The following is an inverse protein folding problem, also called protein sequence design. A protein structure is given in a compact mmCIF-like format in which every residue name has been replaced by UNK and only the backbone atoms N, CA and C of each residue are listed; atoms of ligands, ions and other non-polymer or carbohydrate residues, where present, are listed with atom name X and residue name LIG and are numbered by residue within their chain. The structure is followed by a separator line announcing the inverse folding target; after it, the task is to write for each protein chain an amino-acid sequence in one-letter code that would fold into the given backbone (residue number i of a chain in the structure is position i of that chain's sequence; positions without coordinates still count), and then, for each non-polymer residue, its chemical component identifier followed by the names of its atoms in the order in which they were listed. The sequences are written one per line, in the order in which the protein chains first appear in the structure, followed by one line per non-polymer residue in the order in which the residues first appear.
data_IF_484452643741
#
_entry.id   IF_484452643741
#
_cell.length_a   1.000
_cell.length_b   1.000
_cell.length_c   1.000
_cell.angle_alpha   90.00
_cell.angle_beta   90.00
_cell.angle_gamma   90.00
#
_symmetry.space_group_name_H-M   'P 1'
#
loop_
_entity.id
_entity.type
_entity.pdbx_description
1 polymer ?
#
# COMPACT_ATOMS: atom_id res chain seq x y z
N UNK A 1 -1.10 -25.53 -6.07
CA UNK A 1 0.77 -25.92 -6.26
C UNK A 1 0.77 -27.20 -6.84
N UNK A 2 1.76 -27.85 -7.36
CA UNK A 2 2.18 -28.85 -7.75
C UNK A 2 2.72 -29.69 -6.85
N UNK A 3 2.41 -30.94 -6.62
CA UNK A 3 3.11 -31.57 -6.10
C UNK A 3 4.46 -32.28 -6.61
N UNK A 4 5.67 -32.20 -6.26
CA UNK A 4 7.07 -32.52 -6.93
C UNK A 4 8.05 -32.89 -5.92
N UNK A 5 9.00 -33.97 -5.69
CA UNK A 5 10.45 -34.06 -5.08
C UNK A 5 10.94 -32.63 -4.58
N UNK A 6 10.98 -31.66 -5.57
CA UNK A 6 11.40 -30.60 -4.64
C UNK A 6 10.67 -29.63 -4.19
N UNK A 7 9.22 -29.82 -3.89
CA UNK A 7 9.08 -29.34 -3.12
C UNK A 7 9.38 -29.25 -2.23
N UNK A 8 9.78 -30.78 -1.28
CA UNK A 8 9.91 -30.80 0.20
C UNK A 8 11.32 -30.21 0.50
N UNK A 9 12.05 -30.05 -0.30
CA UNK A 9 13.45 -29.09 0.33
C UNK A 9 13.17 -27.77 0.17
N UNK A 10 12.99 -26.87 1.24
CA UNK A 10 13.05 -25.79 1.48
C UNK A 10 14.58 -24.59 1.27
N UNK A 11 14.79 -25.25 0.90
CA UNK A 11 16.49 -25.03 0.70
C UNK A 11 16.30 -24.58 -0.95
N UNK A 12 15.52 -25.55 -1.39
CA UNK A 12 15.37 -25.22 -3.39
C UNK A 12 14.04 -24.31 -3.89
N UNK A 13 14.33 -23.77 -4.37
CA UNK A 13 13.26 -22.74 -4.83
C UNK A 13 12.33 -23.48 -5.30
N UNK A 14 11.46 -24.39 -6.42
CA UNK A 14 10.73 -25.59 -6.26
C UNK A 14 9.92 -25.71 -4.84
N UNK A 15 10.63 -26.19 -4.07
CA UNK A 15 9.84 -26.46 -2.42
C UNK A 15 9.73 -25.05 -1.76
N UNK A 16 10.27 -23.97 -1.77
CA UNK A 16 10.33 -22.60 -0.68
C UNK A 16 8.81 -22.60 -1.47
N UNK A 17 8.03 -22.13 -0.30
CA UNK A 17 7.14 -20.82 -0.27
C UNK A 17 7.21 -19.92 -1.02
N UNK A 18 6.30 -20.13 -2.03
CA UNK A 18 6.19 -18.63 -3.04
C UNK A 18 6.14 -17.44 -2.64
N UNK A 19 5.13 -16.79 -1.43
CA UNK A 19 5.11 -15.74 -0.60
C UNK A 19 5.90 -15.52 0.47
N UNK A 20 6.55 -16.14 0.82
CA UNK A 20 7.72 -15.79 1.49
C UNK A 20 9.10 -16.57 1.45
N UNK A 21 9.27 -17.10 0.32
CA UNK A 21 10.34 -17.28 -0.31
C UNK A 21 11.47 -18.40 0.72
N UNK A 22 10.69 -19.05 1.82
CA UNK A 22 10.84 -20.35 2.47
C UNK A 22 11.44 -19.66 3.77
N UNK A 23 11.20 -18.64 4.41
CA UNK A 23 11.27 -18.29 5.42
C UNK A 23 10.67 -17.97 6.14
N UNK A 24 9.42 -18.99 6.09
CA UNK A 24 7.81 -18.60 7.01
C UNK A 24 7.73 -17.66 7.64
N UNK A 25 8.45 -16.41 6.99
CA UNK A 25 7.77 -14.81 7.62
C UNK A 25 7.79 -13.96 5.95
N UNK A 26 6.89 -13.48 6.34
CA UNK A 26 6.60 -12.23 4.99
C UNK A 26 6.53 -10.86 5.70
N UNK A 27 7.14 -9.48 4.97
CA UNK A 27 7.17 -8.01 5.49
C UNK A 27 5.89 -7.77 4.85
N UNK A 28 4.59 -7.83 5.35
CA UNK A 28 3.55 -7.09 4.41
C UNK A 28 3.68 -5.23 5.17
N UNK A 29 2.72 -4.79 4.39
CA UNK A 29 1.93 -3.01 4.49
C UNK A 29 1.16 -3.65 5.86
N UNK A 30 1.19 -2.64 7.29
CA UNK A 30 0.31 -3.03 7.96
C UNK A 30 -0.62 -1.41 7.83
N UNK A 31 -2.27 -1.75 7.92
CA UNK A 31 -2.93 -0.48 7.87
C UNK A 31 -3.08 0.55 9.10
N UNK A 32 -2.43 -0.28 10.23
CA UNK A 32 -2.59 -0.05 11.74
C UNK A 32 -1.42 1.24 11.45
N UNK A 33 -0.16 0.82 11.17
CA UNK A 33 1.04 1.56 10.60
C UNK A 33 1.20 2.39 9.84
N UNK A 34 0.39 2.55 8.61
CA UNK A 34 -0.23 3.56 7.78
C UNK A 34 -0.96 4.38 8.42
N UNK A 35 -1.77 4.24 9.12
CA UNK A 35 -3.05 5.08 9.54
C UNK A 35 -2.74 4.58 11.09
N UNK A 36 -2.27 4.96 11.93
CA UNK A 36 -1.46 4.75 13.56
C UNK A 36 -2.44 5.46 14.47
N UNK A 37 -3.43 6.73 13.86
CA UNK A 37 -4.34 7.66 14.55
C UNK A 37 -5.57 7.79 14.18
N UNK A 38 -6.45 7.58 13.77
CA UNK A 38 -7.55 7.38 13.18
C UNK A 38 -8.37 8.65 13.70
N UNK A 39 -8.00 9.31 14.53
CA UNK A 39 -8.84 10.92 15.07
C UNK A 39 -8.14 11.66 14.06
N UNK A 40 -7.02 11.71 13.87
CA UNK A 40 -6.43 12.46 12.42
C UNK A 40 -7.14 12.39 11.07
N UNK A 41 -7.09 13.82 10.51
CA UNK A 41 -7.25 13.81 9.37
C UNK A 41 -6.30 13.67 8.50
N UNK A 42 -6.08 13.70 6.41
CA UNK A 42 -5.41 13.43 5.93
C UNK A 42 -4.58 14.76 6.11
N UNK A 43 -5.31 16.24 6.38
CA UNK A 43 -4.55 16.97 6.33
C UNK A 43 -3.72 17.39 7.69
N UNK A 44 -3.69 16.56 8.91
CA UNK A 44 -3.09 16.37 9.73
C UNK A 44 -1.84 14.92 9.92
N UNK A 45 -1.91 14.77 8.74
CA UNK A 45 -0.31 14.01 8.90
C UNK A 45 -1.43 12.61 8.91
N UNK A 46 -2.50 11.85 9.15
CA UNK A 46 -3.18 10.38 9.41
C UNK A 46 -2.47 9.58 8.72
N UNK A 47 -2.10 9.75 7.49
CA UNK A 47 -1.57 8.34 6.36
C UNK A 47 0.01 9.04 6.73
N UNK A 48 0.43 7.84 6.89
CA UNK A 48 2.15 8.28 7.07
C UNK A 48 2.74 7.72 5.77
N UNK A 49 3.67 8.42 5.46
CA UNK A 49 4.30 8.57 4.07
C UNK A 49 3.62 9.87 3.10
N UNK A 50 2.85 9.57 3.12
CA UNK A 50 1.77 10.91 2.52
C UNK A 50 1.79 12.35 3.01
N UNK A 51 2.82 13.12 2.38
CA UNK A 51 2.96 13.97 3.14
C UNK A 51 2.22 15.07 2.87
N UNK A 52 1.16 15.72 3.53
CA UNK A 52 -0.22 16.51 3.35
C UNK A 52 0.43 17.68 2.71
N UNK A 53 1.21 18.23 2.67
CA UNK A 53 1.91 19.43 2.11
C UNK A 53 2.69 19.38 0.78
N UNK A 54 3.04 18.01 0.48
CA UNK A 54 3.30 18.01 -0.43
C UNK A 54 2.57 18.32 -1.93
N UNK A 55 2.32 18.98 -3.01
CA UNK A 55 1.58 19.27 -4.39
C UNK A 55 1.10 17.70 -4.63
N UNK A 56 1.98 17.08 -5.03
CA UNK A 56 1.67 15.81 -5.53
C UNK A 56 0.86 14.77 -5.04
N UNK A 57 1.14 15.02 -3.55
CA UNK A 57 0.03 14.06 -2.14
C UNK A 57 -1.53 14.60 -2.52
N UNK A 58 -1.27 15.89 -2.39
CA UNK A 58 -2.65 16.89 -2.00
C UNK A 58 -3.39 16.90 -3.43
N UNK A 59 -3.00 16.77 -5.26
CA UNK A 59 -3.87 16.46 -5.70
C UNK A 59 -4.46 15.14 -5.87
N UNK A 60 -3.42 14.25 -5.91
CA UNK A 60 -3.85 13.02 -5.74
C UNK A 60 -5.22 12.17 -4.78
N UNK A 61 -4.69 12.94 -3.44
CA UNK A 61 -6.21 12.52 -2.53
C UNK A 61 -7.26 13.69 -2.42
N UNK A 62 -7.19 15.00 -2.95
CA UNK A 62 -8.29 15.82 -3.14
C UNK A 62 -8.79 14.89 -4.10
N UNK A 63 -8.20 14.63 -5.18
CA UNK A 63 -9.36 13.93 -6.10
C UNK A 63 -10.08 12.65 -5.70
N UNK A 64 -9.05 11.76 -4.82
CA UNK A 64 -9.48 10.61 -4.51
C UNK A 64 -10.67 11.09 -3.43
N UNK A 65 -10.87 12.00 -2.88
CA UNK A 65 -11.60 12.39 -1.80
C UNK A 65 -13.01 12.78 -2.40
N UNK A 66 -12.50 13.58 -2.90
CA UNK A 66 -13.96 14.26 -3.98
C UNK A 66 -14.63 12.87 -4.60
N UNK A 67 -14.30 11.94 -5.14
CA UNK A 67 -14.35 10.67 -5.67
C UNK A 67 -15.19 10.12 -4.28
N UNK A 68 -14.44 9.26 -3.25
CA UNK A 68 -14.90 8.91 -2.41
C UNK A 68 -15.97 9.51 -1.61
N UNK A 69 -16.64 10.50 -1.91
CA UNK A 69 -17.12 11.46 -0.90
C UNK A 69 -16.77 11.72 0.84
N UNK A 70 -15.21 11.83 1.05
CA UNK A 70 -15.07 12.66 2.31
C UNK A 70 -14.25 14.03 2.09
N UNK A 71 -13.99 14.36 3.57
CA UNK A 71 -12.96 15.62 3.29
C UNK A 71 -11.78 15.38 3.47
N UNK A 72 -10.89 16.06 2.98
CA UNK A 72 -9.29 15.89 3.71
C UNK A 72 -8.91 16.34 5.32
N UNK A 73 -10.06 17.30 5.57
CA UNK A 73 -9.72 17.44 7.34
C UNK A 73 -10.82 16.91 7.90
N UNK A 74 -11.72 16.07 7.41
CA UNK A 74 -12.28 14.92 8.27
C UNK A 74 -11.73 13.89 8.72
N UNK A 75 -12.01 13.39 10.30
CA UNK A 75 -10.92 12.57 10.77
C UNK A 75 -10.88 11.18 9.98
N UNK A 76 -9.53 10.12 9.97
CA UNK A 76 -10.12 8.72 8.85
C UNK A 76 -11.20 7.82 9.67
N UNK A 77 -11.51 7.75 11.01
CA UNK A 77 -12.32 7.55 11.81
C UNK A 77 -14.02 7.85 11.15
N UNK A 78 -13.83 8.68 10.75
CA UNK A 78 -15.85 9.41 10.09
C UNK A 78 -15.85 8.33 8.43
N UNK A 79 -14.84 7.65 8.03
CA UNK A 79 -15.00 7.26 6.39
C UNK A 79 -15.69 5.84 7.05
N UNK A 80 -16.52 6.06 6.02
CA UNK A 80 -17.41 4.30 6.25
C UNK A 80 -16.22 3.59 5.64
N UNK A 81 -17.30 1.64 5.80
CA UNK A 81 -16.06 0.81 5.16
C UNK A 81 -16.34 0.44 3.84
N UNK A 82 -16.71 0.98 3.35
CA UNK A 82 -16.40 1.61 1.95
C UNK A 82 -15.62 2.46 1.25
N UNK A 83 -15.41 3.50 1.62
CA UNK A 83 -14.46 4.73 1.78
C UNK A 83 -12.73 3.62 2.16
N UNK A 84 -13.35 3.35 3.16
CA UNK A 84 -11.75 2.77 4.08
C UNK A 84 -11.38 1.52 2.86
N UNK A 85 -12.33 1.18 2.41
CA UNK A 85 -11.84 -0.55 1.65
C UNK A 85 -11.20 -0.26 0.01
N UNK A 86 -11.81 1.38 -0.51
CA UNK A 86 -11.45 1.89 -1.75
C UNK A 86 -9.81 2.57 -1.09
N UNK A 87 -9.97 3.30 -0.21
CA UNK A 87 -8.90 3.88 0.39
C UNK A 87 -7.52 3.25 0.15
N UNK A 88 -7.97 1.88 0.72
CA UNK A 88 -6.55 0.87 1.15
C UNK A 88 -6.55 0.08 -0.05
N UNK A 89 -7.33 -0.53 -1.33
CA UNK A 89 -7.60 -1.96 -1.65
C UNK A 89 -7.44 -0.76 -2.90
N UNK A 90 -8.02 0.19 -3.39
CA UNK A 90 -8.15 1.06 -4.89
C UNK A 90 -9.70 0.89 -5.41
N UNK A 91 -10.08 1.84 -6.22
CA UNK A 91 -11.23 2.00 -6.79
C UNK A 91 -11.34 0.79 -8.24
N UNK A 92 -12.03 0.62 -8.64
CA UNK A 92 -12.37 -0.12 -10.14
C UNK A 92 -12.78 0.53 -11.11
N UNK A 93 -13.02 2.13 -11.05
CA UNK A 93 -13.27 2.81 -11.69
C UNK A 93 -12.13 4.24 -11.92
N UNK A 94 -12.09 4.79 -12.87
CA UNK A 94 -11.07 5.42 -12.95
C UNK A 94 -11.30 6.78 -12.14
N UNK A 95 -10.74 8.08 -11.73
CA UNK A 95 -10.56 8.69 -11.36
C UNK A 95 -9.97 10.27 -11.94
N UNK A 96 -10.59 11.31 -12.34
CA UNK A 96 -9.96 12.33 -12.77
C UNK A 96 -8.81 13.16 -11.40
N UNK A 97 -7.55 12.93 -12.17
CA UNK A 97 -6.73 13.80 -11.25
C UNK A 97 -6.38 15.09 -12.06
N UNK A 98 -6.41 15.93 -11.30
CA UNK A 98 -6.06 17.36 -11.51
C UNK A 98 -4.68 17.86 -11.02
N UNK A 99 -3.69 18.11 -11.73
CA UNK A 99 -2.45 18.54 -10.60
C UNK A 99 -2.23 19.53 -11.21
N UNK A 100 -1.69 20.45 -10.42
CA UNK A 100 -1.38 22.10 -10.79
C UNK A 100 0.21 22.30 -10.61
N UNK A 101 0.68 22.58 -11.69
CA UNK A 101 2.11 23.31 -11.73
C UNK A 101 2.37 24.10 -10.61
N UNK A 102 3.46 23.77 -9.83
CA UNK A 102 4.22 25.05 -8.63
C UNK A 102 4.54 26.47 -9.56
N UNK A 103 4.61 26.45 -10.89
CA UNK A 103 5.71 27.60 -11.26
C UNK A 103 4.03 28.32 -11.90
N UNK A 104 3.03 27.99 -11.67
CA UNK A 104 1.91 28.68 -12.11
C UNK A 104 1.91 28.36 -13.58
N UNK A 105 2.24 27.62 -14.13
CA UNK A 105 2.32 27.37 -16.14
C UNK A 105 1.31 26.66 -16.15
N UNK A 106 0.28 26.46 -15.44
CA UNK A 106 -0.62 25.24 -15.90
C UNK A 106 -1.13 24.01 -14.89
N UNK A 107 -2.10 23.48 -15.35
CA UNK A 107 -2.37 22.23 -14.76
C UNK A 107 -2.39 21.02 -15.80
N UNK A 108 -2.18 19.67 -15.21
CA UNK A 108 -2.75 18.66 -16.42
C UNK A 108 -3.67 17.66 -16.15
N UNK A 109 -4.29 16.95 -16.65
CA UNK A 109 -5.11 16.15 -16.16
C UNK A 109 -5.57 14.68 -16.34
N UNK A 110 -5.46 13.79 -15.88
CA UNK A 110 -5.39 12.58 -16.12
C UNK A 110 -6.12 11.87 -15.21
N UNK A 111 -6.64 10.46 -16.24
CA UNK A 111 -7.79 9.37 -15.05
C UNK A 111 -7.17 7.82 -15.04
N UNK A 112 -7.34 7.80 -13.98
CA UNK A 112 -6.87 6.51 -13.51
C UNK A 112 -7.35 6.28 -12.61
N UNK A 113 -7.62 4.57 -12.29
CA UNK A 113 -7.62 4.19 -10.97
C UNK A 113 -6.88 4.45 -9.87
N UNK A 114 -7.61 4.33 -8.98
CA UNK A 114 -6.60 4.83 -6.96
C UNK A 114 -6.29 3.53 -7.10
N UNK A 115 -5.25 3.07 -7.18
CA UNK A 115 -4.56 1.86 -6.75
C UNK A 115 -4.90 1.18 -5.43
N UNK A 116 -4.95 2.36 -4.39
CA UNK A 116 -4.88 1.45 -3.29
C UNK A 116 -3.59 2.02 -2.28
N UNK A 117 -3.84 2.34 -0.96
CA UNK A 117 -2.65 2.44 0.10
C UNK A 117 -1.57 1.47 -0.35
N UNK A 118 -2.20 0.31 -0.17
CA UNK A 118 -1.10 -0.80 -0.33
C UNK A 118 -0.49 -1.16 -0.86
N UNK A 119 -0.80 -0.89 -2.19
CA UNK A 119 -0.50 -1.67 -3.63
C UNK A 119 0.76 0.17 -4.51
N UNK A 120 0.11 0.58 -3.83
CA UNK A 120 0.95 2.03 -3.95
C UNK A 120 2.32 2.47 -3.36
N UNK A 121 2.01 1.89 -1.97
CA UNK A 121 3.21 1.47 -0.64
C UNK A 121 4.30 0.35 -1.67
N UNK A 122 3.51 -0.47 -2.26
CA UNK A 122 4.53 -1.44 -2.64
C UNK A 122 4.97 -1.45 -4.04
N UNK A 123 4.72 -0.89 -4.86
CA UNK A 123 5.12 -0.16 -5.79
C UNK A 123 6.32 0.77 -6.10
N UNK A 124 6.12 1.26 -4.75
CA UNK A 124 7.15 2.81 -4.05
C UNK A 124 8.10 1.65 -3.62
N UNK A 125 8.11 0.69 -2.97
CA UNK A 125 8.96 -0.19 -2.08
C UNK A 125 9.76 -0.84 -3.10
N UNK A 126 8.91 -1.83 -4.81
CA UNK A 126 9.76 -2.13 -5.15
C UNK A 126 10.80 -1.33 -5.88
N UNK A 127 10.34 -0.03 -6.28
CA UNK A 127 10.87 0.84 -7.57
C UNK A 127 11.75 1.43 -7.03
N UNK A 128 11.97 2.12 -5.44
CA UNK A 128 12.89 3.15 -4.93
C UNK A 128 14.41 2.37 -5.25
N UNK A 129 15.31 2.90 -5.32
CA UNK A 129 17.01 2.70 -5.27
C UNK A 129 17.39 3.83 -3.73
N UNK A 130 16.45 4.64 -3.14
CA UNK A 130 17.17 5.30 -1.93
C UNK A 130 16.81 4.34 -0.78
N UNK A 131 17.74 3.91 -0.33
CA UNK A 131 17.81 3.62 1.25
C UNK A 131 17.14 3.87 2.24
N UNK A 132 17.01 5.27 2.14
CA UNK A 132 16.46 5.96 3.39
C UNK A 132 15.05 5.63 2.90
N UNK A 133 14.23 5.91 1.55
CA UNK A 133 13.01 5.58 1.31
C UNK A 133 12.94 4.24 1.59
N UNK A 134 13.24 3.25 1.23
CA UNK A 134 13.33 1.86 1.46
C UNK A 134 13.15 1.76 3.38
N UNK A 135 13.80 2.23 3.98
CA UNK A 135 14.00 2.09 5.77
C UNK A 135 12.54 2.82 5.65
N UNK A 136 12.01 3.71 5.62
CA UNK A 136 10.62 4.82 5.99
C UNK A 136 9.60 3.80 5.56
N UNK A 137 9.75 3.28 4.20
CA UNK A 137 8.55 2.37 3.99
C UNK A 137 8.31 1.14 5.02
N UNK A 138 9.68 0.76 5.26
CA UNK A 138 9.72 -0.52 6.26
C UNK A 138 8.96 -0.32 7.30
N UNK A 139 9.03 0.99 7.70
CA UNK A 139 8.82 1.16 9.39
C UNK A 139 7.06 0.88 9.10
N UNK A 140 6.37 1.08 7.94
CA UNK A 140 5.08 1.02 7.61
C UNK A 140 4.70 -0.44 7.69
N UNK A 141 5.67 -1.50 8.19
CA UNK A 141 5.12 -2.94 7.21
C UNK A 141 5.52 -3.78 8.90
N UNK A 142 4.67 -4.90 8.83
CA UNK A 142 4.87 -6.20 10.61
C UNK A 142 5.75 -7.25 9.55
N UNK A 143 6.26 -8.01 10.48
CA UNK A 143 6.67 -9.30 9.74
C UNK A 143 5.61 -10.20 10.39
N UNK A 144 4.60 -10.98 9.62
CA UNK A 144 3.91 -12.48 9.78
C UNK A 144 3.94 -13.22 9.62
N UNK A 145 3.50 -14.91 10.20
CA UNK A 145 3.48 -15.76 9.66
C UNK A 145 3.02 -15.81 8.50
N UNK A 146 4.20 -16.58 7.58
CA UNK A 146 3.25 -16.75 6.28
C UNK A 146 2.49 -17.76 6.23
N UNK A 147 1.20 -17.17 5.88
CA UNK A 147 -0.32 -17.98 5.53
C UNK A 147 -0.19 -18.68 4.56
N UNK A 148 0.31 -18.30 3.29
CA UNK A 148 0.69 -19.53 2.19
C UNK A 148 1.21 -20.67 2.26
N UNK A 149 2.49 -21.14 3.54
CA UNK A 149 2.89 -21.93 4.28
C UNK A 149 2.90 -22.26 5.64
N UNK A 150 1.56 -21.63 6.54
CA UNK A 150 1.54 -21.27 7.83
C UNK A 150 2.87 -21.85 8.54
N UNK A 151 3.67 -20.67 8.29
CA UNK A 151 5.50 -20.97 8.69
C UNK A 151 6.34 -22.33 8.51
N UNK A 152 5.65 -23.00 7.84
CA UNK A 152 6.75 -24.27 7.71
C UNK A 152 7.50 -24.09 6.83
N UNK A 153 7.95 -23.17 5.71
CA UNK A 153 8.68 -22.53 4.85
C UNK A 153 8.92 -23.64 3.90
N UNK A 154 7.84 -24.60 3.62
CA UNK A 154 7.82 -25.75 2.24
C UNK A 154 6.13 -25.14 1.80
N UNK A 155 6.51 -25.40 0.34
CA UNK A 155 4.88 -24.99 -0.55
C UNK A 155 4.02 -25.72 0.09
N UNK A 156 2.56 -25.11 0.20
CA UNK A 156 1.46 -25.85 1.15
C UNK A 156 1.09 -26.97 0.63
N UNK A 157 1.56 -27.70 -0.55
CA UNK A 157 0.63 -28.92 -1.43
C UNK A 157 2.38 -29.45 -0.87
N UNK A 158 3.37 -29.64 0.04
CA UNK A 158 3.95 -30.54 -0.09
C UNK A 158 4.17 -30.82 1.86
#
# INVERSE_FOLDING_TARGET
DELSPRMFSFNNPFGACPECTGLGEKMEFDADLIIPDKNLSFNEGAIQWYNPESNWNRARFESLAEYLGFSLDEPISKLNKNQINQLFYGTLEPIQYIYEKSDGSGSFKYNQPWPGLFADLKRRYNETFSEAQRESLQRLMTHRVCTCCNGQKLNPSA
#
